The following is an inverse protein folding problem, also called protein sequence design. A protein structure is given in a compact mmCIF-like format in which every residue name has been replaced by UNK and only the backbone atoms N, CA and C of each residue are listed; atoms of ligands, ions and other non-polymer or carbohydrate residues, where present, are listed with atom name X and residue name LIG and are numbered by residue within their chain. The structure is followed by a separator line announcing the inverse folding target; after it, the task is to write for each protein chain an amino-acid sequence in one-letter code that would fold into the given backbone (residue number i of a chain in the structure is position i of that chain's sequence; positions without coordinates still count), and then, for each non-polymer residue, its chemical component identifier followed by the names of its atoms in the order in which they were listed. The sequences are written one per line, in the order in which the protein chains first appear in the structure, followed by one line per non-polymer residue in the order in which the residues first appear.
data_IF_716232579254
#
_entry.id   IF_716232579254
#
_cell.length_a   1.000
_cell.length_b   1.000
_cell.length_c   1.000
_cell.angle_alpha   90.00
_cell.angle_beta   90.00
_cell.angle_gamma   90.00
#
_symmetry.space_group_name_H-M   'P 1'
#
loop_
_entity.id
_entity.type
_entity.pdbx_description
1 polymer ?
#
# COMPACT_ATOMS: atom_id res chain seq x y z
N UNK A 1 -42.92 12.19 -4.13
CA UNK A 1 -41.02 11.88 -3.90
C UNK A 1 -40.19 11.91 -5.00
N UNK A 2 -39.28 12.74 -4.90
CA UNK A 2 -38.45 12.99 -6.06
C UNK A 2 -37.32 12.06 -5.57
N UNK A 3 -36.77 11.03 -6.92
CA UNK A 3 -35.64 10.01 -6.80
C UNK A 3 -34.35 10.99 -6.29
N UNK A 4 -34.03 10.57 -5.55
CA UNK A 4 -32.42 10.76 -5.36
C UNK A 4 -31.62 10.76 -6.49
N UNK A 5 -31.26 11.45 -6.92
CA UNK A 5 -30.33 11.55 -7.33
C UNK A 5 -28.77 10.80 -7.15
N UNK A 6 -28.34 9.76 -7.26
CA UNK A 6 -26.95 8.95 -6.71
C UNK A 6 -25.98 9.81 -7.52
N UNK A 7 -25.71 11.14 -7.41
CA UNK A 7 -24.26 11.30 -8.06
C UNK A 7 -23.38 10.20 -7.70
N UNK A 8 -22.56 9.72 -9.27
CA UNK A 8 -21.89 8.67 -9.46
C UNK A 8 -20.34 9.18 -8.13
N UNK A 9 -19.84 8.28 -7.55
CA UNK A 9 -18.79 8.62 -6.61
C UNK A 9 -17.45 8.44 -8.05
N UNK A 10 -17.36 8.98 -7.57
CA UNK A 10 -15.94 9.92 -8.92
C UNK A 10 -14.86 8.71 -8.68
N UNK A 11 -14.85 8.59 -10.23
CA UNK A 11 -13.80 7.12 -9.97
C UNK A 11 -12.19 7.39 -9.59
N UNK A 12 -11.52 6.85 -9.20
CA UNK A 12 -10.16 7.63 -8.22
C UNK A 12 -9.44 7.11 -9.15
N UNK A 13 -8.43 7.88 -9.94
CA UNK A 13 -7.10 7.76 -11.05
C UNK A 13 -5.62 7.21 -10.53
N UNK A 14 -5.04 6.24 -11.25
CA UNK A 14 -3.75 5.87 -11.13
C UNK A 14 -2.97 6.42 -11.50
N UNK A 15 -2.34 7.66 -11.64
CA UNK A 15 -1.49 8.69 -12.55
C UNK A 15 0.00 8.15 -12.58
N UNK A 16 0.52 7.89 -13.94
CA UNK A 16 1.94 7.38 -13.88
C UNK A 16 2.15 7.92 -15.07
N UNK A 17 3.24 9.13 -14.27
CA UNK A 17 4.29 10.03 -15.27
C UNK A 17 4.84 9.39 -16.30
N UNK A 18 5.05 9.48 -17.52
CA UNK A 18 5.57 9.33 -18.25
C UNK A 18 7.24 8.90 -18.49
N UNK A 19 7.79 9.83 -17.62
CA UNK A 19 9.39 9.85 -16.97
C UNK A 19 9.51 9.16 -16.10
N UNK A 20 8.80 7.96 -15.79
CA UNK A 20 8.75 6.67 -14.43
C UNK A 20 9.81 5.96 -15.36
N UNK A 21 10.98 5.97 -14.93
CA UNK A 21 11.59 4.51 -15.12
C UNK A 21 12.37 3.68 -14.16
N UNK A 22 12.67 2.62 -14.02
CA UNK A 22 11.50 1.40 -14.45
C UNK A 22 9.90 2.16 -14.34
N UNK A 23 8.93 1.60 -15.65
CA UNK A 23 7.78 1.57 -14.86
C UNK A 23 7.33 0.65 -13.90
N UNK A 24 6.76 1.08 -12.97
CA UNK A 24 5.15 0.18 -11.95
C UNK A 24 4.94 -1.18 -12.36
N UNK A 25 5.42 -2.06 -11.89
CA UNK A 25 4.87 -3.30 -12.07
C UNK A 25 3.34 -3.63 -11.98
N UNK A 26 2.80 -3.93 -12.69
CA UNK A 26 1.63 -4.55 -12.25
C UNK A 26 0.65 -4.88 -11.38
N UNK A 27 1.39 -5.40 -10.24
CA UNK A 27 0.79 -5.68 -8.95
C UNK A 27 1.15 -4.32 -8.02
N UNK A 28 2.00 -3.70 -8.55
CA UNK A 28 2.27 -2.11 -7.56
C UNK A 28 1.50 -1.31 -7.91
N UNK A 29 0.44 -1.38 -9.24
CA UNK A 29 -0.28 -0.59 -9.77
C UNK A 29 -1.96 -0.97 -8.94
N UNK A 30 -2.39 -2.58 -9.06
CA UNK A 30 -3.07 -3.43 -8.51
C UNK A 30 -3.19 -2.44 -7.05
N UNK A 31 -2.07 -2.58 -6.30
CA UNK A 31 -1.93 -2.36 -4.95
C UNK A 31 -2.48 -0.46 -4.71
N UNK A 32 -2.20 0.37 -5.60
CA UNK A 32 -2.16 1.49 -5.34
C UNK A 32 -3.75 1.71 -5.84
N UNK A 33 -3.95 0.85 -6.92
CA UNK A 33 -5.57 1.17 -7.44
C UNK A 33 -6.76 1.29 -5.98
N UNK A 34 -6.61 -0.05 -5.23
CA UNK A 34 -7.17 -0.72 -3.95
C UNK A 34 -6.62 0.40 -2.80
N UNK A 35 -5.88 0.80 -2.80
CA UNK A 35 -5.55 2.11 -1.34
C UNK A 35 -6.19 3.30 -1.98
N UNK A 36 -5.73 3.99 -3.07
CA UNK A 36 -6.87 4.84 -3.96
C UNK A 36 -8.54 5.21 -3.91
N UNK A 37 -8.96 3.73 -4.45
CA UNK A 37 -10.31 3.24 -4.30
C UNK A 37 -10.80 3.65 -2.54
N UNK A 38 -10.02 3.34 -1.14
CA UNK A 38 -10.08 3.36 0.32
C UNK A 38 -9.68 3.88 0.64
N UNK A 39 -8.92 5.13 0.04
CA UNK A 39 -8.66 6.32 0.79
C UNK A 39 -9.43 7.47 0.01
N UNK A 40 -9.94 7.24 -1.22
CA UNK A 40 -11.23 8.33 -1.27
C UNK A 40 -10.20 8.99 -2.69
N UNK A 41 -9.20 8.78 -2.60
CA UNK A 41 -8.19 9.74 -3.35
C UNK A 41 -7.22 9.56 -4.49
N UNK A 42 -7.15 10.14 -5.21
CA UNK A 42 -6.12 9.63 -6.59
C UNK A 42 -4.76 9.55 -5.99
N UNK A 43 -4.05 8.35 -6.80
CA UNK A 43 -2.78 8.22 -6.34
C UNK A 43 -1.87 8.53 -7.93
N UNK A 44 -0.57 9.08 -6.96
CA UNK A 44 0.30 9.49 -8.33
C UNK A 44 1.61 9.11 -7.98
N UNK A 45 2.36 8.21 -8.60
CA UNK A 45 3.33 7.28 -8.75
C UNK A 45 4.71 8.06 -9.13
N UNK A 46 5.53 8.02 -7.74
CA UNK A 46 6.86 9.22 -7.75
C UNK A 46 7.68 8.24 -8.77
N UNK A 47 8.87 9.25 -9.48
CA UNK A 47 9.85 8.65 -10.25
C UNK A 47 10.96 8.42 -9.13
N UNK A 48 11.11 7.09 -9.38
CA UNK A 48 12.59 6.13 -8.71
C UNK A 48 13.85 7.04 -8.66
N UNK A 49 14.61 7.72 -7.68
CA UNK A 49 15.86 7.95 -7.87
C UNK A 49 16.44 7.01 -7.14
N UNK A 50 17.65 7.01 -7.42
CA UNK A 50 18.47 6.51 -6.28
C UNK A 50 18.74 6.40 -5.17
N UNK A 51 17.93 6.95 -4.33
CA UNK A 51 17.59 6.89 -3.01
C UNK A 51 16.66 5.74 -2.56
N UNK A 52 15.96 6.56 -1.03
CA UNK A 52 14.77 5.89 -0.58
C UNK A 52 13.34 6.41 -0.77
N UNK A 53 12.93 5.95 -2.66
CA UNK A 53 11.91 6.75 -3.06
C UNK A 53 10.56 6.23 -2.79
N UNK A 54 9.63 6.70 -2.28
CA UNK A 54 8.50 6.21 -1.80
C UNK A 54 7.19 5.76 -3.26
N UNK A 55 6.43 4.42 -3.14
CA UNK A 55 6.01 4.49 -4.34
C UNK A 55 5.16 5.74 -5.26
N UNK A 56 4.20 5.70 -4.01
CA UNK A 56 3.42 7.09 -4.50
C UNK A 56 2.94 8.10 -3.72
N UNK A 57 2.37 8.97 -4.57
CA UNK A 57 1.72 10.08 -3.25
C UNK A 57 0.32 10.09 -3.34
N UNK A 58 -0.59 9.95 -2.25
CA UNK A 58 -1.83 10.20 -1.85
C UNK A 58 -2.28 10.96 -1.10
N UNK A 59 -3.10 12.14 -1.70
CA UNK A 59 -3.44 12.97 -0.33
C UNK A 59 -2.52 14.03 0.32
N UNK A 60 -1.23 14.54 -0.71
CA UNK A 60 0.26 14.77 0.27
C UNK A 60 0.89 13.54 1.37
N UNK A 61 0.33 13.07 1.39
CA UNK A 61 0.81 11.64 1.86
C UNK A 61 1.97 10.92 1.34
N UNK A 62 2.75 10.58 0.89
CA UNK A 62 4.06 9.72 0.28
C UNK A 62 3.46 8.26 0.78
N UNK A 63 3.45 6.87 0.66
CA UNK A 63 3.60 5.61 0.54
C UNK A 63 4.35 4.85 0.00
N UNK A 64 4.72 3.81 0.66
CA UNK A 64 5.73 2.69 0.21
C UNK A 64 4.72 1.46 0.04
N UNK A 65 4.64 0.97 -1.13
CA UNK A 65 3.82 -0.50 -1.11
C UNK A 65 5.27 -1.85 -1.18
N UNK A 66 4.73 -2.55 -0.30
CA UNK A 66 5.39 -3.90 -0.35
C UNK A 66 4.51 -5.21 -0.72
N UNK A 67 4.69 -6.12 -1.73
CA UNK A 67 3.83 -7.00 -2.04
C UNK A 67 4.89 -8.18 -2.11
N UNK A 68 5.17 -9.03 -0.80
CA UNK A 68 6.18 -10.17 -0.46
C UNK A 68 5.52 -11.74 -0.94
N UNK A 69 6.36 -12.13 -1.89
CA UNK A 69 5.83 -13.58 -2.39
C UNK A 69 6.52 -14.52 -1.37
N UNK A 70 7.02 -14.37 -0.58
CA UNK A 70 7.70 -15.49 0.33
C UNK A 70 7.09 -16.23 1.42
N UNK A 71 7.89 -17.34 1.74
CA UNK A 71 7.09 -17.89 2.94
C UNK A 71 7.98 -17.95 3.79
N UNK A 72 9.19 -17.85 4.14
CA UNK A 72 10.35 -17.38 6.01
C UNK A 72 9.60 -16.20 6.64
N UNK A 73 10.13 -16.88 7.81
CA UNK A 73 9.86 -16.76 9.04
C UNK A 73 9.44 -15.02 9.74
N UNK A 74 10.46 -14.41 8.46
CA UNK A 74 11.05 -12.49 8.81
C UNK A 74 10.34 -12.34 7.76
N UNK A 75 9.54 -12.40 6.67
CA UNK A 75 9.35 -12.18 5.56
C UNK A 75 8.59 -10.99 5.47
N UNK A 76 7.97 -10.92 6.31
CA UNK A 76 6.75 -9.63 6.69
C UNK A 76 7.54 -8.40 7.75
N UNK A 77 8.43 -9.09 8.33
CA UNK A 77 9.16 -7.91 9.35
C UNK A 77 10.15 -7.73 8.61
N UNK A 78 10.77 -8.57 7.45
CA UNK A 78 11.97 -7.74 6.69
C UNK A 78 11.11 -6.58 5.64
N UNK A 79 10.09 -6.61 5.26
CA UNK A 79 9.43 -6.06 4.46
C UNK A 79 8.85 -4.67 5.07
N UNK A 80 8.87 -4.79 6.64
CA UNK A 80 8.04 -3.48 7.17
C UNK A 80 9.41 -2.77 7.49
N UNK A 81 10.56 -3.54 8.22
CA UNK A 81 12.16 -2.56 7.95
C UNK A 81 12.30 -1.85 6.82
N UNK A 82 12.48 -2.56 5.72
CA UNK A 82 12.71 -1.95 5.11
C UNK A 82 11.78 -0.70 4.23
N UNK A 83 10.40 -0.36 4.55
CA UNK A 83 9.71 0.07 4.03
C UNK A 83 9.98 1.01 5.06
N UNK A 84 9.36 1.11 6.39
CA UNK A 84 9.94 1.96 7.20
C UNK A 84 11.37 3.13 6.78
N UNK A 85 12.15 3.21 6.17
CA UNK A 85 13.16 3.42 5.49
C UNK A 85 12.83 4.91 4.90
N UNK A 86 11.88 4.19 3.93
CA UNK A 86 11.21 4.84 2.30
C UNK A 86 9.95 5.84 2.92
N UNK A 87 8.95 5.41 4.00
CA UNK A 87 7.97 6.18 4.24
C UNK A 87 7.30 5.64 5.85
N UNK A 88 6.62 6.93 6.57
CA UNK A 88 6.29 7.09 7.32
C UNK A 88 4.22 6.04 7.46
N UNK A 89 4.21 5.80 5.75
CA UNK A 89 2.96 5.59 5.21
C UNK A 89 3.09 4.16 4.47
N UNK A 90 2.58 3.01 5.01
CA UNK A 90 3.35 1.90 4.15
C UNK A 90 1.78 0.85 4.22
N UNK A 91 1.87 0.45 2.52
CA UNK A 91 0.69 -0.83 1.88
C UNK A 91 1.24 -2.05 1.97
N UNK A 92 0.83 -2.99 2.50
CA UNK A 92 0.99 -4.39 2.46
C UNK A 92 0.26 -5.05 1.61
N UNK A 93 0.45 -5.65 0.87
CA UNK A 93 -0.16 -6.48 -0.16
C UNK A 93 0.52 -7.67 -0.14
N UNK A 94 -0.94 -8.32 0.47
CA UNK A 94 -0.50 -10.11 0.86
C UNK A 94 -1.45 -10.60 -0.25
N UNK A 95 -2.26 -10.09 -1.23
CA UNK A 95 -2.88 -10.83 -2.16
C UNK A 95 -2.20 -12.09 -2.22
N UNK A 96 -1.25 -12.00 -2.88
CA UNK A 96 0.18 -12.76 -3.77
C UNK A 96 0.68 -13.76 -2.94
N UNK A 97 1.02 -13.18 -1.38
CA UNK A 97 1.75 -13.59 -0.27
C UNK A 97 1.31 -15.36 -0.35
N UNK A 98 2.46 -15.96 0.02
CA UNK A 98 2.14 -17.27 0.57
C UNK A 98 1.87 -17.57 1.83
N UNK A 99 2.35 -16.69 2.55
CA UNK A 99 1.48 -16.97 4.36
C UNK A 99 0.26 -17.25 4.58
N UNK A 100 0.53 -17.32 5.41
CA UNK A 100 -1.53 -18.06 5.89
C UNK A 100 -1.89 -16.22 6.36
N UNK A 101 -2.94 -15.61 6.66
CA UNK A 101 -3.62 -14.18 6.73
C UNK A 101 -2.94 -14.07 8.40
N UNK A 102 -3.44 -15.31 9.13
CA UNK A 102 -3.91 -14.83 11.00
C UNK A 102 -2.13 -14.43 10.78
N UNK A 103 -0.84 -15.58 10.00
CA UNK A 103 0.44 -14.82 10.37
C UNK A 103 0.40 -13.46 9.92
N UNK A 104 0.71 -13.25 8.59
CA UNK A 104 1.03 -12.02 8.58
C UNK A 104 0.41 -10.82 9.43
N UNK A 105 -0.50 -11.00 9.43
CA UNK A 105 -1.55 -10.14 10.30
C UNK A 105 -0.78 -10.16 12.07
N UNK A 106 -0.67 -11.06 12.77
CA UNK A 106 0.28 -11.48 13.93
C UNK A 106 1.72 -10.62 13.55
N UNK A 107 2.55 -10.99 12.48
CA UNK A 107 3.70 -9.95 12.49
C UNK A 107 3.34 -8.83 12.13
N UNK A 108 2.87 -8.43 11.43
CA UNK A 108 2.64 -6.78 11.24
C UNK A 108 2.08 -5.87 12.58
N UNK A 109 1.01 -6.70 13.46
CA UNK A 109 1.22 -5.95 14.50
C UNK A 109 1.94 -5.95 15.36
N UNK A 110 2.74 -6.78 15.69
CA UNK A 110 3.94 -6.82 16.62
C UNK A 110 5.09 -6.31 16.04
N UNK A 111 5.55 -6.04 14.53
CA UNK A 111 6.46 -5.33 14.10
C UNK A 111 6.71 -4.01 14.30
N UNK A 112 5.05 -3.28 13.68
CA UNK A 112 4.60 -1.84 13.53
C UNK A 112 4.59 -1.38 15.16
N UNK A 113 4.38 -2.56 16.12
CA UNK A 113 3.76 -1.73 17.61
C UNK A 113 5.38 -1.70 18.04
N UNK A 114 6.55 -1.78 17.42
CA UNK A 114 7.97 -1.56 17.99
C UNK A 114 8.07 0.12 17.20
N UNK A 115 7.25 -0.06 15.94
CA UNK A 115 8.13 1.36 15.11
C UNK A 115 6.76 2.40 15.27
N UNK A 116 7.31 3.06 16.21
CA UNK A 116 6.36 4.43 17.02
C UNK A 116 5.95 5.69 15.84
N UNK A 117 7.17 5.61 15.11
CA UNK A 117 7.28 6.70 14.31
C UNK A 117 6.61 6.38 13.08
N UNK A 118 6.17 5.44 12.50
CA UNK A 118 4.60 5.17 11.83
C UNK A 118 3.68 5.52 11.82
N UNK A 119 3.12 6.58 10.88
CA UNK A 119 2.01 7.41 10.71
C UNK A 119 0.39 5.97 10.48
N UNK A 120 0.79 5.42 9.37
CA UNK A 120 -0.35 5.19 9.30
C UNK A 120 0.19 3.09 8.36
N UNK A 121 -0.56 2.15 8.60
CA UNK A 121 0.07 0.99 8.18
C UNK A 121 -1.37 0.05 7.62
N UNK A 122 -1.26 0.16 6.55
CA UNK A 122 -2.59 -0.09 5.87
C UNK A 122 -1.86 -2.33 5.01
N UNK A 123 -2.75 -2.93 5.67
CA UNK A 123 -2.69 -4.50 4.47
C UNK A 123 -4.42 -4.59 3.88
N UNK A 124 -3.48 -5.05 2.42
CA UNK A 124 -4.16 -5.23 1.61
C UNK A 124 -4.60 -6.63 1.75
N UNK A 125 -5.66 -7.19 2.31
CA UNK A 125 -5.72 -8.85 2.39
C UNK A 125 -5.99 -9.77 1.32
N UNK A 126 -5.58 -11.05 1.70
CA UNK A 126 -5.80 -12.12 0.21
C UNK A 126 -6.81 -11.71 -0.15
N UNK A 127 -8.35 -11.00 -0.24
CA UNK A 127 -9.00 -11.36 -0.84
C UNK A 127 -9.33 -9.63 -1.27
N UNK A 128 -8.23 -8.78 -1.54
CA UNK A 128 -8.22 -7.36 -1.95
C UNK A 128 -8.65 -6.55 -0.84
N UNK A 129 -9.57 -7.20 0.20
CA UNK A 129 -9.67 -6.01 1.35
C UNK A 129 -8.55 -4.73 2.08
N UNK A 130 -9.11 -3.72 2.72
CA UNK A 130 -7.78 -3.14 2.95
C UNK A 130 -8.73 -3.01 4.46
N UNK A 131 -7.34 -3.38 5.31
CA UNK A 131 -7.04 -3.62 6.86
C UNK A 131 -6.60 -2.61 7.31
N UNK A 132 -7.00 -1.70 8.70
CA UNK A 132 -6.11 -1.01 9.24
C UNK A 132 -5.51 -1.41 10.14
N UNK A 133 -3.38 -1.51 10.34
CA UNK A 133 -2.76 -1.85 11.00
C UNK A 133 -2.47 -1.07 12.27
N UNK A 134 -1.81 0.32 11.71
CA UNK A 134 -1.88 1.28 13.06
C UNK A 134 -2.13 2.75 11.65
#
# INVERSE_FOLDING_TARGET
MKPKHQIPSQTKQIIIPTSINPRPERFEIEAASIIAEYLGEDANFIARDTGKTPDILIDGAEWEIKSPLGRGKHVIEDQIKRASRQSLYIVIDATRCKLHIARIRSQLKYTVGFRKHLKRVLLINKHGQVEVIK
#
